data_IF_344067991042
#
_entry.id   IF_344067991042
#
_cell.length_a   1.000
_cell.length_b   1.000
_cell.length_c   1.000
_cell.angle_alpha   90.00
_cell.angle_beta   90.00
_cell.angle_gamma   90.00
#
_symmetry.space_group_name_H-M   'P 1'
#
loop_
_entity.id
_entity.type
_entity.pdbx_description
1 polymer ?
#
# COMPACT_ATOMS: atom_id res chain seq x y z
N UNK A 1 3.88 18.94 6.58
CA UNK A 1 2.69 19.24 5.81
C UNK A 1 1.56 17.92 5.83
N UNK A 2 0.58 18.37 6.36
CA UNK A 2 -0.78 17.80 5.95
C UNK A 2 -1.26 17.30 4.67
N UNK A 3 -1.88 15.97 4.87
CA UNK A 3 -2.08 15.25 3.08
C UNK A 3 -3.46 14.66 3.74
N UNK A 4 -4.54 15.40 2.64
CA UNK A 4 -5.64 15.00 3.00
C UNK A 4 -6.06 13.89 2.33
N UNK A 5 -6.73 12.70 2.38
CA UNK A 5 -7.18 11.67 1.86
C UNK A 5 -8.43 10.48 2.20
N UNK A 6 -9.28 10.08 1.31
CA UNK A 6 -10.21 9.62 2.19
C UNK A 6 -9.97 8.36 2.67
N UNK A 7 -10.29 8.13 3.50
CA UNK A 7 -9.98 6.35 4.04
C UNK A 7 -11.14 5.74 3.43
N UNK A 8 -10.62 4.56 2.76
CA UNK A 8 -11.76 3.74 2.00
C UNK A 8 -11.83 2.07 3.15
N UNK A 9 -11.05 1.93 3.53
CA UNK A 9 -10.98 0.37 4.16
C UNK A 9 -10.05 0.78 5.55
N UNK A 10 -10.10 -0.58 6.22
CA UNK A 10 -9.27 -1.07 7.67
C UNK A 10 -7.36 -0.85 7.42
N UNK A 11 -6.61 -0.89 8.21
CA UNK A 11 -5.67 -1.00 8.48
C UNK A 11 -5.00 -2.47 8.46
N UNK A 12 -4.90 -2.64 7.52
CA UNK A 12 -4.12 -4.35 7.09
C UNK A 12 -2.14 -3.83 7.72
N UNK A 13 -2.00 -4.70 9.03
CA UNK A 13 -0.58 -4.90 9.27
C UNK A 13 0.05 -6.26 8.56
N UNK A 14 1.26 -6.02 7.79
CA UNK A 14 2.05 -6.72 7.48
C UNK A 14 1.45 -7.21 6.06
N UNK A 15 0.80 -6.45 5.10
CA UNK A 15 0.18 -6.98 3.92
C UNK A 15 0.72 -8.04 3.35
N UNK A 16 0.27 -8.98 2.89
CA UNK A 16 0.96 -10.07 2.22
C UNK A 16 -0.14 -10.46 0.62
N UNK A 17 0.23 -10.02 -0.35
CA UNK A 17 -0.98 -10.03 -1.89
C UNK A 17 -2.32 -9.82 -1.27
N UNK A 18 -2.02 -8.58 -1.38
CA UNK A 18 -3.58 -8.01 -0.58
C UNK A 18 -4.29 -7.03 -1.80
N UNK A 19 -5.08 -7.17 -2.32
CA UNK A 19 -5.58 -5.92 -3.17
C UNK A 19 -6.31 -4.84 -2.40
N UNK A 20 -6.64 -4.47 -1.28
CA UNK A 20 -7.47 -3.70 -0.57
C UNK A 20 -8.58 -3.26 -0.95
N UNK A 21 -9.15 -4.49 -1.02
CA UNK A 21 -10.71 -4.12 -1.65
C UNK A 21 -11.02 -3.56 -2.92
N UNK A 22 -10.03 -3.83 -3.53
CA UNK A 22 -9.68 -3.60 -5.20
C UNK A 22 -9.64 -1.79 -4.89
N UNK A 23 -9.09 -1.42 -4.25
CA UNK A 23 -8.36 -0.15 -4.05
C UNK A 23 -7.54 0.66 -5.07
N UNK A 24 -7.42 1.72 -5.62
CA UNK A 24 -7.03 2.21 -6.69
C UNK A 24 -5.48 3.19 -5.54
N UNK A 25 -5.93 3.56 -4.99
CA UNK A 25 -4.32 4.26 -3.87
C UNK A 25 -4.57 3.27 -2.39
N UNK A 26 -3.50 3.13 -2.32
CA UNK A 26 -3.51 2.00 -0.94
C UNK A 26 -2.32 3.46 -0.34
N UNK A 27 -2.70 3.54 1.21
CA UNK A 27 -1.41 4.58 1.72
C UNK A 27 -1.47 3.47 2.90
N UNK A 28 0.67 3.56 2.70
CA UNK A 28 1.27 2.29 3.01
C UNK A 28 2.77 3.16 4.66
N UNK A 29 2.37 2.83 5.80
CA UNK A 29 3.59 3.32 6.82
C UNK A 29 4.52 2.12 7.09
N UNK A 30 5.68 2.37 6.80
CA UNK A 30 6.16 1.54 7.59
C UNK A 30 6.77 1.39 9.06
N UNK A 31 6.61 0.33 9.85
CA UNK A 31 6.77 0.40 11.18
C UNK A 31 8.20 -0.49 11.68
N UNK A 32 9.14 -0.19 10.53
CA UNK A 32 10.46 -0.38 10.69
C UNK A 32 10.82 -1.05 8.68
N UNK A 33 12.42 -0.67 8.91
CA UNK A 33 12.65 -0.50 7.43
C UNK A 33 12.07 -1.88 6.80
N UNK A 34 11.50 -1.65 5.52
CA UNK A 34 10.93 -2.81 4.27
C UNK A 34 10.91 -2.39 3.15
N UNK A 35 10.69 -3.48 2.27
CA UNK A 35 10.32 -3.64 1.04
C UNK A 35 9.26 -3.84 0.47
N UNK A 36 8.59 -3.11 -0.21
CA UNK A 36 7.15 -3.80 -0.54
C UNK A 36 6.97 -3.78 -2.10
N UNK A 37 6.38 -4.99 -2.21
CA UNK A 37 6.15 -5.55 -4.13
C UNK A 37 5.07 -5.26 -4.27
N UNK A 38 4.84 -4.45 -5.64
CA UNK A 38 3.33 -4.62 -6.20
C UNK A 38 3.18 -5.64 -7.08
N UNK A 39 2.06 -6.46 -7.09
CA UNK A 39 2.13 -7.78 -8.14
C UNK A 39 0.75 -7.02 -8.90
N UNK A 40 0.57 -8.25 -9.89
CA UNK A 40 -0.41 -8.03 -10.86
C UNK A 40 -1.65 -9.06 -9.80
N UNK A 41 -2.69 -8.88 -10.43
CA UNK A 41 -3.99 -9.80 -10.03
C UNK A 41 -3.45 -11.39 -9.59
N UNK A 42 -2.55 -11.93 -10.46
CA UNK A 42 -2.11 -13.39 -10.05
C UNK A 42 -1.70 -13.56 -8.72
N UNK A 43 -1.17 -12.66 -8.13
CA UNK A 43 -0.25 -12.63 -7.03
C UNK A 43 1.44 -12.89 -7.26
N UNK A 44 1.43 -13.25 -8.29
CA UNK A 44 2.62 -13.83 -8.35
C UNK A 44 3.79 -12.82 -9.32
N UNK A 45 3.24 -12.14 -10.30
CA UNK A 45 3.89 -11.58 -11.29
C UNK A 45 4.22 -9.95 -10.78
N UNK A 46 5.83 -9.40 -10.78
CA UNK A 46 6.42 -8.55 -9.96
C UNK A 46 5.87 -8.07 -11.05
N UNK A 47 5.23 -6.16 -10.49
CA UNK A 47 5.32 -4.75 -11.50
C UNK A 47 6.16 -4.19 -11.20
N UNK A 48 6.51 -3.63 -9.32
CA UNK A 48 7.92 -3.18 -8.83
C UNK A 48 7.85 -3.44 -7.68
N UNK A 49 9.00 -3.00 -7.07
CA UNK A 49 8.75 -2.68 -5.47
C UNK A 49 9.56 -1.10 -4.62
N UNK A 50 9.17 -0.83 -3.58
CA UNK A 50 9.24 0.04 -2.62
C UNK A 50 9.96 -0.25 -1.74
N UNK A 51 11.24 0.47 -1.44
CA UNK A 51 11.35 0.58 -0.03
C UNK A 51 11.17 1.95 0.79
N UNK A 52 10.78 1.74 2.60
CA UNK A 52 10.81 2.55 3.22
C UNK A 52 11.18 2.32 4.57
N UNK A 53 12.07 3.67 4.52
CA UNK A 53 12.45 3.06 6.38
C UNK A 53 11.37 3.22 7.21
N UNK A 54 11.87 2.93 8.90
CA UNK A 54 10.97 3.28 9.34
C UNK A 54 10.55 4.44 9.81
N UNK A 55 9.31 4.65 9.65
CA UNK A 55 8.12 6.03 10.20
C UNK A 55 7.52 6.37 8.80
N UNK A 56 8.31 5.94 7.36
CA UNK A 56 8.15 6.50 5.99
C UNK A 56 6.67 6.16 6.03
N UNK A 57 5.95 7.12 5.34
CA UNK A 57 4.48 6.80 4.74
C UNK A 57 4.37 7.21 3.23
N UNK A 58 3.75 6.67 2.23
CA UNK A 58 4.16 6.22 0.81
C UNK A 58 2.07 6.34 0.50
N UNK A 59 1.88 7.06 -0.78
CA UNK A 59 0.51 6.25 -1.22
C UNK A 59 0.56 5.93 -2.54
N UNK A 60 0.74 4.38 -2.61
CA UNK A 60 0.81 3.79 -3.88
C UNK A 60 -0.33 3.72 -4.71
N UNK A 61 -0.35 4.31 -5.72
CA UNK A 61 -1.51 3.86 -6.43
C UNK A 61 -1.22 2.64 -7.88
N UNK A 62 -2.07 2.28 -7.87
CA UNK A 62 -2.46 0.59 -8.36
C UNK A 62 -3.76 0.05 -9.07
N UNK A 63 -3.45 -0.73 -10.06
CA UNK A 63 -4.83 -1.46 -10.80
C UNK A 63 -5.43 -1.69 -9.59
N UNK A 64 -6.85 -1.59 -9.83
CA UNK A 64 -7.71 -2.11 -8.99
C UNK A 64 -7.72 -3.34 -8.17
N UNK A 65 -7.37 -4.70 -9.56
CA UNK A 65 -6.73 -5.96 -9.09
C UNK A 65 -5.75 -6.31 -8.71
N UNK A 66 -4.35 -5.60 -8.68
CA UNK A 66 -2.84 -5.47 -7.97
C UNK A 66 -2.87 -5.82 -6.76
N UNK A 67 -1.69 -6.25 -6.63
CA UNK A 67 -1.75 -6.57 -5.07
C UNK A 67 -0.35 -6.09 -4.47
N UNK A 68 -0.65 -5.92 -3.24
CA UNK A 68 0.76 -5.43 -2.63
C UNK A 68 1.13 -6.25 -1.31
N UNK A 69 2.33 -7.09 -1.50
CA UNK A 69 2.92 -7.58 0.01
C UNK A 69 3.79 -6.52 0.19
N UNK A 70 3.79 -6.55 1.57
CA UNK A 70 4.71 -5.30 2.04
C UNK A 70 4.59 -5.64 3.92
N UNK A 71 5.82 -6.62 4.47
CA UNK A 71 6.06 -6.77 5.32
C UNK A 71 6.23 -5.39 6.71
N UNK A 72 6.29 -5.59 8.17
CA UNK A 72 6.57 -4.43 8.71
C UNK A 72 5.90 -3.10 8.35
N UNK A 73 4.85 -3.13 8.13
CA UNK A 73 4.06 -2.10 7.62
C UNK A 73 2.12 -2.16 8.03
N UNK A 74 2.12 -1.13 8.43
CA UNK A 74 0.62 -0.80 8.27
C UNK A 74 -0.19 -0.14 7.33
N UNK A 75 -1.32 -0.44 6.42
CA UNK A 75 -1.87 0.02 5.37
C UNK A 75 -3.12 -0.24 5.25
N UNK A 76 -3.74 1.08 4.48
CA UNK A 76 -5.15 1.23 4.19
C UNK A 76 -5.57 1.55 2.71
N UNK A 77 -6.43 1.10 2.22
CA UNK A 77 -6.88 1.55 0.92
C UNK A 77 -7.76 3.47 1.77
N UNK A 78 -7.36 3.99 0.36
CA UNK A 78 -7.53 5.44 0.31
C UNK A 78 -8.40 5.70 -1.20
N UNK A 79 -8.90 7.10 -0.97
CA UNK A 79 -9.38 7.44 -1.81
C UNK A 79 -8.00 8.30 -2.71
N UNK A 80 -8.27 9.08 -3.58
CA UNK A 80 -7.38 10.04 -4.12
C UNK A 80 -6.82 11.34 -3.46
N UNK A 81 -5.73 11.32 -3.17
CA UNK A 81 -5.05 12.23 -2.44
C UNK A 81 -5.14 13.57 -2.53
N UNK A 82 -5.64 14.37 -1.80
CA UNK A 82 -6.17 15.89 -1.88
C UNK A 82 -4.07 16.98 -1.41
N UNK A 83 -4.22 17.65 -1.77
CA UNK A 83 -2.45 17.70 -1.54
C UNK A 83 -2.92 19.34 -0.85
#
# INVERSE_FOLDING_TARGET
MAQTFIVKGDVVTNASTNDFSKAHFVRVTATGDTTGTVFESDGTTELGKFYLEDGDTVIIEKGTTDKITCPTSKASAVGSPRG
#
